data_IF_311344803374
#
_entry.id   IF_311344803374
#
_cell.length_a   1.000
_cell.length_b   1.000
_cell.length_c   1.000
_cell.angle_alpha   90.00
_cell.angle_beta   90.00
_cell.angle_gamma   90.00
#
_symmetry.space_group_name_H-M   'P 1'
#
loop_
_entity.id
_entity.type
_entity.pdbx_description
1 polymer ?
#
# COMPACT_ATOMS: atom_id res chain seq x y z
N UNK A 1 -37.00 33.08 -6.64
CA UNK A 1 -36.16 34.38 -5.97
C UNK A 1 -35.71 33.68 -5.05
N UNK A 2 -33.91 33.36 -4.92
CA UNK A 2 -33.34 33.19 -4.32
C UNK A 2 -32.36 33.33 -5.21
N UNK A 3 -31.45 34.24 -5.80
CA UNK A 3 -30.45 34.08 -6.57
C UNK A 3 -29.71 35.67 -5.61
N UNK A 4 -28.33 35.45 -5.88
CA UNK A 4 -27.17 36.16 -5.77
C UNK A 4 -26.90 36.58 -4.45
N UNK A 5 -25.79 36.04 -3.67
CA UNK A 5 -24.38 36.39 -2.86
C UNK A 5 -22.94 35.47 -3.15
N UNK A 6 -22.65 35.91 -4.52
CA UNK A 6 -21.20 35.58 -4.75
C UNK A 6 -20.62 36.99 -5.23
N UNK A 7 -19.61 37.11 -5.08
CA UNK A 7 -18.23 37.45 -5.53
C UNK A 7 -18.00 38.97 -4.04
N UNK A 8 -16.61 39.14 -4.24
CA UNK A 8 -15.96 40.55 -3.67
C UNK A 8 -15.51 40.09 -2.57
N UNK A 9 -14.29 39.26 -1.93
CA UNK A 9 -13.19 39.44 -1.43
C UNK A 9 -11.98 38.49 -1.57
N UNK A 10 -11.54 38.99 -2.80
CA UNK A 10 -10.29 39.12 -3.14
C UNK A 10 -9.37 40.64 -3.28
N UNK A 11 -8.91 40.89 -2.54
CA UNK A 11 -8.23 42.03 -1.93
C UNK A 11 -7.65 41.80 -0.98
N UNK A 12 -6.48 42.38 -0.94
CA UNK A 12 -6.21 42.67 0.11
C UNK A 12 -4.50 42.18 1.15
N UNK A 13 -3.58 41.31 -0.11
CA UNK A 13 -2.29 41.39 0.46
C UNK A 13 -1.49 41.89 -0.74
N UNK A 14 -1.10 42.59 -0.51
CA UNK A 14 0.04 43.70 -1.75
C UNK A 14 0.59 44.58 -0.81
N UNK A 15 1.97 44.10 -0.27
CA UNK A 15 3.20 45.04 -0.34
C UNK A 15 4.22 44.09 -0.88
N UNK A 16 4.97 44.48 -1.89
CA UNK A 16 6.13 43.98 -2.67
C UNK A 16 7.49 43.94 -1.49
N UNK A 17 7.72 43.59 -0.46
CA UNK A 17 9.37 43.28 0.08
C UNK A 17 10.12 42.44 -0.86
N UNK A 18 10.70 43.07 -1.66
CA UNK A 18 11.96 42.46 -2.15
C UNK A 18 13.47 42.44 -1.40
N UNK A 19 13.20 41.70 -0.68
CA UNK A 19 14.43 41.07 -0.02
C UNK A 19 13.90 39.25 -0.13
N UNK A 20 15.26 38.60 -1.21
CA UNK A 20 15.53 37.50 -1.54
C UNK A 20 15.99 36.43 -0.12
N UNK A 21 15.08 36.33 0.46
CA UNK A 21 15.24 35.52 1.45
C UNK A 21 16.23 34.38 0.72
N UNK A 22 17.02 33.73 0.89
CA UNK A 22 17.97 32.97 0.66
C UNK A 22 17.26 31.62 1.10
N UNK A 23 16.31 31.04 0.09
CA UNK A 23 15.86 30.01 0.56
C UNK A 23 16.46 28.32 0.55
N UNK A 24 16.66 28.34 2.03
CA UNK A 24 17.26 27.21 2.27
C UNK A 24 16.95 25.58 1.52
N UNK A 25 17.41 25.69 0.89
CA UNK A 25 17.37 24.51 -0.13
C UNK A 25 16.66 22.98 1.22
N UNK A 26 15.65 22.45 0.36
CA UNK A 26 14.83 21.04 1.16
C UNK A 26 16.07 19.57 0.91
N UNK A 27 16.50 19.40 2.07
CA UNK A 27 17.81 18.20 2.25
C UNK A 27 16.41 16.89 2.06
N UNK A 28 17.05 16.04 1.15
CA UNK A 28 16.50 14.57 0.56
C UNK A 28 17.51 13.57 1.23
N UNK A 29 17.26 13.10 2.05
CA UNK A 29 17.83 11.88 2.49
C UNK A 29 17.32 10.55 1.42
N UNK A 30 18.46 9.48 0.99
CA UNK A 30 17.87 8.33 0.46
C UNK A 30 18.52 7.20 0.76
N UNK A 31 17.39 6.05 1.07
CA UNK A 31 17.98 4.60 1.53
C UNK A 31 17.55 3.33 0.37
N UNK A 32 18.73 2.85 -0.03
CA UNK A 32 18.27 2.01 -0.87
C UNK A 32 18.66 2.71 -2.68
N UNK A 33 18.54 1.81 -3.46
CA UNK A 33 18.44 2.01 -5.11
C UNK A 33 17.24 2.79 -4.80
N UNK A 34 16.49 4.02 -5.06
CA UNK A 34 15.34 4.61 -5.70
C UNK A 34 15.41 4.90 -6.97
N UNK A 35 13.98 4.72 -7.40
CA UNK A 35 14.08 4.99 -9.45
C UNK A 35 14.01 6.37 -9.28
N UNK A 36 15.12 6.67 -10.51
CA UNK A 36 15.14 8.40 -10.89
C UNK A 36 14.03 8.95 -10.96
N UNK A 37 12.83 7.89 -11.84
CA UNK A 37 11.21 8.90 -12.08
C UNK A 37 11.09 8.91 -10.96
N UNK A 38 10.93 8.82 -9.45
CA UNK A 38 10.69 8.85 -8.28
C UNK A 38 11.54 10.55 -8.22
N UNK A 39 12.66 10.08 -8.31
CA UNK A 39 13.91 11.57 -7.72
C UNK A 39 13.97 12.53 -8.89
N UNK A 40 13.53 12.19 -10.04
CA UNK A 40 13.25 13.43 -11.19
C UNK A 40 11.96 14.04 -10.71
N UNK A 41 11.32 14.47 -9.81
CA UNK A 41 10.27 15.22 -9.17
C UNK A 41 10.75 15.93 -8.25
N UNK A 42 11.84 15.80 -7.80
CA UNK A 42 12.27 16.56 -7.08
C UNK A 42 12.79 18.27 -7.79
N UNK A 43 12.07 19.22 -7.34
CA UNK A 43 12.20 20.38 -7.75
C UNK A 43 13.96 21.23 -7.57
N UNK A 44 14.31 22.18 -7.89
CA UNK A 44 15.30 23.18 -7.76
C UNK A 44 15.70 23.33 -6.00
N UNK A 45 14.34 23.45 -5.36
CA UNK A 45 13.98 23.75 -4.30
C UNK A 45 14.69 22.81 -2.92
N UNK A 46 15.46 21.03 -3.68
CA UNK A 46 15.34 20.46 -3.27
C UNK A 46 17.00 19.46 -3.25
N UNK A 47 17.58 19.33 -2.97
CA UNK A 47 18.85 18.40 -2.51
C UNK A 47 18.93 17.14 -2.05
N UNK A 48 19.34 16.42 -2.35
CA UNK A 48 19.63 15.15 -2.00
C UNK A 48 21.40 15.04 -1.71
N UNK A 49 21.30 14.32 -0.16
CA UNK A 49 22.06 14.69 1.29
C UNK A 49 22.83 12.82 1.28
N UNK A 50 24.11 13.23 1.76
CA UNK A 50 24.64 11.74 1.96
C UNK A 50 24.41 11.68 3.34
N UNK A 51 24.51 12.19 4.57
CA UNK A 51 24.04 12.34 5.82
C UNK A 51 22.70 12.50 6.14
N UNK A 52 22.06 11.34 6.09
CA UNK A 52 20.77 11.14 6.91
C UNK A 52 20.46 12.40 7.88
N UNK A 53 21.38 12.77 8.88
CA UNK A 53 21.01 13.02 9.93
C UNK A 53 20.90 14.71 9.58
N UNK A 54 21.04 15.32 8.40
CA UNK A 54 20.82 16.57 7.56
C UNK A 54 19.14 16.60 7.25
N UNK A 55 18.95 15.29 7.03
CA UNK A 55 17.45 15.37 5.71
C UNK A 55 16.09 16.02 6.84
N UNK A 56 15.58 16.81 5.84
CA UNK A 56 14.12 17.43 6.13
C UNK A 56 12.96 16.33 5.80
N UNK A 57 13.81 15.31 4.92
CA UNK A 57 12.70 14.03 4.23
C UNK A 57 13.47 12.90 3.81
N UNK A 58 13.25 11.44 3.83
CA UNK A 58 13.85 10.47 4.08
C UNK A 58 12.99 9.28 3.06
N UNK A 59 13.61 9.31 1.44
CA UNK A 59 12.92 7.83 0.57
C UNK A 59 13.58 6.77 0.82
N UNK A 60 12.71 5.77 1.21
CA UNK A 60 13.19 4.60 0.80
C UNK A 60 12.91 3.31 0.67
N UNK A 61 12.95 2.04 0.41
CA UNK A 61 12.46 1.12 -0.49
C UNK A 61 12.33 -0.14 1.48
N UNK A 62 13.01 -0.80 0.85
CA UNK A 62 13.17 -2.24 2.02
C UNK A 62 14.42 -1.97 3.50
N UNK A 63 15.08 -0.57 3.15
CA UNK A 63 15.82 -0.49 4.53
C UNK A 63 15.77 -0.36 5.27
N UNK A 64 16.42 -1.25 6.80
CA UNK A 64 15.76 -1.64 7.97
C UNK A 64 16.03 0.00 8.98
N UNK A 65 15.39 0.69 9.26
CA UNK A 65 14.78 1.88 10.32
C UNK A 65 14.93 1.67 11.50
N UNK A 66 14.27 0.48 11.99
CA UNK A 66 14.03 0.18 13.48
C UNK A 66 14.55 0.27 14.16
N UNK A 67 16.24 0.26 14.34
CA UNK A 67 17.20 1.37 15.25
C UNK A 67 18.01 2.27 14.46
N UNK A 68 17.01 3.31 13.86
CA UNK A 68 17.66 4.37 13.63
C UNK A 68 17.39 5.69 14.69
N UNK A 69 18.30 5.97 14.69
CA UNK A 69 17.74 8.10 15.44
C UNK A 69 17.83 8.52 14.18
N UNK A 70 16.92 9.80 15.01
CA UNK A 70 16.08 11.02 14.04
C UNK A 70 16.86 11.99 14.35
N UNK A 71 16.96 12.52 13.36
CA UNK A 71 16.92 14.08 13.49
C UNK A 71 15.96 14.77 13.59
N UNK A 72 15.80 15.79 14.82
CA UNK A 72 14.71 17.01 14.92
C UNK A 72 14.73 17.55 13.69
N UNK A 73 15.45 18.04 12.78
CA UNK A 73 14.85 18.66 11.64
C UNK A 73 14.26 17.73 10.42
N UNK A 74 14.25 16.47 10.84
CA UNK A 74 13.37 15.36 10.13
C UNK A 74 11.96 15.45 10.25
N UNK A 75 11.39 15.97 9.11
CA UNK A 75 9.47 15.99 8.89
C UNK A 75 8.69 14.52 8.64
N UNK A 76 9.39 13.91 7.16
CA UNK A 76 8.97 13.04 6.91
C UNK A 76 9.37 11.89 6.46
N UNK A 77 8.97 11.05 6.26
CA UNK A 77 9.38 9.48 5.42
C UNK A 77 8.52 8.86 4.93
N UNK A 78 9.21 8.88 3.42
CA UNK A 78 8.37 8.31 2.48
C UNK A 78 8.68 6.71 2.05
N UNK A 79 8.21 5.67 2.29
CA UNK A 79 8.55 4.30 1.96
C UNK A 79 8.08 4.23 1.07
N UNK A 80 9.20 4.03 -0.35
CA UNK A 80 8.55 3.54 -1.83
C UNK A 80 7.81 2.34 -1.96
N UNK A 81 6.62 1.76 -1.47
CA UNK A 81 6.00 0.55 -1.26
C UNK A 81 5.26 0.63 -0.22
N UNK A 82 3.92 -0.05 -0.35
CA UNK A 82 2.65 -0.87 0.56
C UNK A 82 2.91 -0.66 2.13
N UNK A 83 4.28 -1.73 2.08
CA UNK A 83 4.28 -2.21 3.60
C UNK A 83 5.21 -1.21 4.20
N UNK A 84 5.42 -0.92 5.72
CA UNK A 84 6.41 -0.14 6.66
C UNK A 84 6.67 -1.09 7.71
N UNK A 85 6.60 -2.23 7.62
CA UNK A 85 7.24 -3.10 8.70
C UNK A 85 8.95 -2.88 9.12
N UNK A 86 9.01 -1.91 8.01
CA UNK A 86 10.88 -1.73 8.35
C UNK A 86 11.01 -0.37 8.54
N UNK A 87 10.18 0.67 9.06
CA UNK A 87 10.01 1.79 9.75
C UNK A 87 9.45 2.25 11.32
N UNK A 88 9.90 2.49 12.17
CA UNK A 88 9.38 2.38 13.24
C UNK A 88 8.16 3.36 13.18
N UNK A 89 7.28 2.99 12.96
CA UNK A 89 5.63 3.72 12.46
C UNK A 89 5.47 4.66 14.04
N UNK A 90 5.58 3.84 15.58
CA UNK A 90 5.22 4.31 16.21
C UNK A 90 5.96 5.87 16.91
N UNK A 91 7.27 5.51 16.60
CA UNK A 91 8.36 6.06 17.66
C UNK A 91 8.59 7.25 16.36
N UNK A 92 8.39 7.15 15.68
CA UNK A 92 8.10 8.28 14.29
C UNK A 92 6.90 9.23 14.43
N UNK A 93 5.49 8.89 14.99
CA UNK A 93 4.47 9.74 15.40
C UNK A 93 4.97 10.08 16.81
N UNK A 94 5.19 9.60 17.85
CA UNK A 94 5.88 10.21 19.16
C UNK A 94 6.53 11.38 18.94
N UNK A 95 7.55 11.49 18.28
CA UNK A 95 8.50 12.50 17.32
C UNK A 95 7.87 13.54 16.23
N UNK A 96 6.69 13.52 15.80
CA UNK A 96 6.11 14.20 15.03
C UNK A 96 6.54 14.25 13.54
N UNK A 97 6.88 12.71 13.17
CA UNK A 97 7.66 12.67 12.14
C UNK A 97 6.29 11.57 11.23
N UNK A 98 6.03 12.49 10.13
CA UNK A 98 5.17 11.47 9.45
C UNK A 98 5.38 10.49 8.38
N UNK A 99 5.12 9.55 8.33
CA UNK A 99 5.21 8.41 7.80
C UNK A 99 4.17 8.25 6.69
N UNK A 100 5.02 8.14 5.30
CA UNK A 100 4.00 8.20 3.83
C UNK A 100 4.34 6.11 3.38
N UNK A 101 3.59 5.90 2.82
CA UNK A 101 3.58 4.44 2.17
C UNK A 101 3.22 4.85 0.76
N UNK A 102 3.09 3.96 -0.15
CA UNK A 102 2.67 4.04 -1.62
C UNK A 102 1.65 3.10 -1.74
N UNK A 103 0.41 3.23 -1.30
CA UNK A 103 -0.93 2.36 -1.80
C UNK A 103 -0.85 2.10 -2.71
N UNK A 104 -1.37 0.84 -3.47
CA UNK A 104 -1.92 0.98 -4.53
C UNK A 104 -0.83 1.24 -6.20
N UNK A 105 0.71 1.63 -5.97
CA UNK A 105 1.01 1.65 -6.85
C UNK A 105 2.01 0.76 -7.16
N UNK A 106 1.91 -0.61 -6.61
CA UNK A 106 2.26 -1.43 -7.58
C UNK A 106 0.96 -2.21 -7.79
N UNK A 107 -0.01 -2.15 -7.67
CA UNK A 107 -1.41 -3.14 -8.18
C UNK A 107 -1.16 -3.85 -9.10
N UNK A 108 -0.88 -3.03 -10.41
CA UNK A 108 -0.82 -3.58 -11.27
C UNK A 108 0.58 -5.25 -11.63
N UNK A 109 1.21 -4.99 -10.95
CA UNK A 109 2.26 -5.87 -10.79
C UNK A 109 2.36 -7.28 -9.98
N UNK A 110 1.37 -6.64 -9.32
CA UNK A 110 0.57 -8.10 -8.13
C UNK A 110 -0.50 -8.39 -8.91
N UNK A 111 -1.16 -7.78 -9.52
CA UNK A 111 -1.71 -8.53 -10.30
C UNK A 111 -1.75 -8.82 -11.39
N UNK A 112 -0.83 -8.61 -11.98
CA UNK A 112 -0.06 -9.61 -13.52
C UNK A 112 0.88 -11.04 -12.25
N UNK A 113 1.11 -11.20 -11.35
CA UNK A 113 2.02 -12.17 -10.87
C UNK A 113 0.99 -13.01 -10.08
N UNK A 114 -0.63 -12.61 -9.56
CA UNK A 114 -1.32 -13.04 -9.32
C UNK A 114 -2.64 -14.45 -10.52
N UNK A 115 -2.37 -13.50 -12.03
CA UNK A 115 -2.62 -14.21 -12.90
C UNK A 115 -1.84 -15.01 -13.52
N UNK A 116 -0.28 -14.34 -12.98
CA UNK A 116 0.59 -16.06 -13.61
C UNK A 116 0.63 -17.26 -12.75
N UNK A 117 0.50 -16.71 -11.12
CA UNK A 117 -0.40 -17.71 -10.11
C UNK A 117 -0.81 -18.79 -10.66
N UNK A 118 -1.91 -18.21 -11.14
CA UNK A 118 -3.28 -19.04 -11.49
C UNK A 118 -3.11 -19.70 -12.42
N UNK A 119 -2.03 -19.17 -13.68
CA UNK A 119 -2.25 -20.37 -15.15
C UNK A 119 -1.09 -20.95 -14.54
N UNK A 120 0.38 -20.75 -13.58
CA UNK A 120 0.88 -21.83 -13.17
C UNK A 120 0.30 -23.04 -12.70
N UNK A 121 -0.09 -22.70 -11.61
CA UNK A 121 -1.01 -24.09 -10.83
C UNK A 121 -2.41 -24.54 -12.12
N UNK A 122 -2.93 -23.78 -12.56
CA UNK A 122 -4.36 -24.15 -13.47
C UNK A 122 -3.34 -25.39 -14.09
N UNK A 123 -2.34 -25.30 -14.73
CA UNK A 123 -1.71 -26.11 -15.90
C UNK A 123 -0.34 -26.81 -15.36
N UNK A 124 0.27 -26.66 -14.15
CA UNK A 124 1.52 -27.70 -13.47
C UNK A 124 2.54 -27.04 -14.49
N UNK A 125 2.65 -25.56 -15.04
CA UNK A 125 3.69 -25.27 -15.18
C UNK A 125 5.13 -25.58 -14.64
N UNK A 126 5.16 -24.96 -13.54
CA UNK A 126 6.40 -25.53 -12.57
C UNK A 126 7.15 -26.98 -13.14
N UNK A 127 6.16 -27.64 -12.25
CA UNK A 127 6.62 -29.33 -12.45
C UNK A 127 6.68 -29.86 -14.07
N UNK A 128 6.17 -29.20 -15.00
CA UNK A 128 6.97 -29.75 -16.41
C UNK A 128 7.94 -28.50 -16.81
N UNK A 129 8.37 -27.49 -16.48
CA UNK A 129 9.66 -26.96 -16.40
C UNK A 129 11.25 -27.76 -15.75
N UNK A 130 10.57 -28.25 -14.51
CA UNK A 130 11.76 -28.60 -13.59
C UNK A 130 11.93 -30.29 -14.61
N UNK A 131 10.72 -30.82 -15.09
CA UNK A 131 10.99 -32.21 -15.68
C UNK A 131 11.62 -32.05 -16.95
N UNK A 132 11.32 -31.18 -17.71
CA UNK A 132 11.89 -30.73 -19.09
C UNK A 132 13.57 -30.27 -19.19
N UNK A 133 13.88 -29.66 -18.16
CA UNK A 133 15.32 -29.54 -17.69
C UNK A 133 16.40 -30.64 -17.62
N UNK A 134 15.35 -32.07 -16.92
CA UNK A 134 15.95 -33.35 -16.88
C UNK A 134 16.10 -33.93 -17.63
N UNK A 135 15.37 -33.47 -19.23
CA UNK A 135 16.20 -33.82 -20.42
C UNK A 135 17.40 -33.69 -21.10
N UNK A 136 17.92 -32.01 -20.51
CA UNK A 136 19.27 -31.82 -21.17
C UNK A 136 20.32 -32.79 -21.10
N UNK A 137 20.74 -32.76 -22.43
CA UNK A 137 22.03 -33.64 -22.65
C UNK A 137 21.50 -35.23 -23.53
N UNK A 138 20.22 -35.69 -23.14
CA UNK A 138 19.71 -36.93 -23.88
C UNK A 138 19.71 -36.27 -25.53
N UNK A 139 19.52 -37.88 -26.00
CA UNK A 139 19.42 -37.87 -27.35
C UNK A 139 17.88 -38.19 -27.61
N UNK A 140 17.63 -37.97 -28.55
CA UNK A 140 16.24 -37.69 -28.86
C UNK A 140 14.76 -37.18 -28.09
N UNK A 141 15.37 -35.78 -27.68
CA UNK A 141 14.78 -35.38 -26.67
C UNK A 141 12.68 -34.82 -27.15
N UNK A 142 12.83 -34.79 -28.40
CA UNK A 142 11.37 -34.22 -28.84
C UNK A 142 9.98 -35.61 -28.78
N UNK A 143 10.84 -36.76 -29.02
CA UNK A 143 9.95 -38.08 -28.55
C UNK A 143 9.53 -38.17 -27.19
N UNK A 144 10.57 -37.77 -26.19
CA UNK A 144 10.32 -38.05 -24.71
C UNK A 144 9.48 -37.16 -24.11
N UNK A 145 9.86 -35.91 -24.90
CA UNK A 145 8.62 -34.62 -24.61
C UNK A 145 7.65 -34.56 -24.70
N UNK A 146 6.90 -35.65 -25.92
CA UNK A 146 5.70 -36.06 -26.39
C UNK A 146 5.33 -36.94 -25.52
N UNK A 147 5.60 -38.19 -25.11
CA UNK A 147 5.85 -39.31 -24.35
C UNK A 147 5.30 -39.23 -23.08
N UNK A 148 6.24 -37.84 -22.49
CA UNK A 148 5.96 -37.67 -21.29
C UNK A 148 4.95 -36.32 -20.66
N UNK A 149 4.60 -35.44 -21.99
CA UNK A 149 4.00 -34.50 -21.57
C UNK A 149 2.57 -34.70 -20.70
N UNK A 150 1.99 -35.84 -20.98
CA UNK A 150 0.82 -36.13 -20.65
C UNK A 150 0.66 -36.03 -19.03
N UNK A 151 2.23 -35.90 -18.02
CA UNK A 151 1.67 -36.04 -16.81
C UNK A 151 0.97 -34.79 -16.09
N UNK A 152 1.83 -33.97 -17.29
CA UNK A 152 1.35 -32.54 -16.51
C UNK A 152 0.16 -31.83 -17.56
N UNK A 153 -0.45 -32.88 -17.77
CA UNK A 153 -2.02 -32.15 -18.03
C UNK A 153 -2.83 -31.36 -17.05
N UNK A 154 -2.84 -30.19 -17.10
CA UNK A 154 -3.37 -29.88 -16.33
C UNK A 154 -5.39 -29.23 -16.94
N UNK A 155 -5.74 -28.06 -16.20
CA UNK A 155 -7.43 -27.41 -16.66
C UNK A 155 -7.55 -26.03 -17.33
N UNK A 156 -7.95 -25.72 -18.20
CA UNK A 156 -8.10 -24.34 -18.17
C UNK A 156 -8.85 -23.69 -17.09
N UNK A 157 -8.49 -21.96 -17.77
CA UNK A 157 -9.39 -21.07 -16.12
C UNK A 157 -11.00 -20.68 -16.60
N UNK A 158 -11.01 -20.91 -18.06
CA UNK A 158 -12.29 -20.35 -19.18
C UNK A 158 -13.43 -20.70 -17.74
N UNK A 159 -14.23 -19.94 -17.65
CA UNK A 159 -15.59 -20.61 -17.35
C UNK A 159 -15.21 -21.02 -15.67
N UNK A 160 -14.35 -20.90 -15.31
CA UNK A 160 -14.08 -21.45 -13.23
C UNK A 160 -14.31 -19.82 -12.79
N UNK A 161 -14.78 -19.97 -11.36
CA UNK A 161 -14.85 -18.90 -10.50
C UNK A 161 -13.89 -18.95 -9.50
N UNK A 162 -13.64 -17.63 -9.62
CA UNK A 162 -12.51 -16.92 -8.67
C UNK A 162 -13.07 -16.32 -7.68
N UNK A 163 -12.94 -16.75 -6.66
CA UNK A 163 -13.38 -15.82 -5.01
C UNK A 163 -12.29 -14.81 -4.59
N UNK A 164 -12.59 -13.74 -4.59
CA UNK A 164 -11.63 -12.36 -4.23
C UNK A 164 -11.79 -12.01 -2.95
N UNK A 165 -10.87 -12.29 -2.17
CA UNK A 165 -11.09 -11.97 -0.68
C UNK A 165 -10.38 -10.41 -0.80
N UNK A 166 -10.91 -9.44 -0.32
CA UNK A 166 -10.18 -7.78 -0.41
C UNK A 166 -10.50 -7.34 -2.15
N UNK A 167 -11.13 -6.28 -2.06
CA UNK A 167 -11.58 -5.55 -3.39
C UNK A 167 -11.24 -4.02 -3.17
N UNK A 168 -9.92 -4.31 -2.46
CA UNK A 168 -8.95 -2.77 -2.46
C UNK A 168 -8.05 -2.48 -3.96
N UNK A 169 -7.51 -1.51 -4.21
CA UNK A 169 -6.65 -1.47 -5.64
C UNK A 169 -6.41 -2.39 -6.40
N UNK A 170 -5.69 -3.85 -5.64
CA UNK A 170 -5.07 -5.00 -6.27
C UNK A 170 -6.51 -5.94 -6.33
N UNK A 171 -7.49 -6.46 -5.63
CA UNK A 171 -7.97 -6.84 -5.82
C UNK A 171 -9.87 -7.09 -7.09
N UNK A 172 -9.45 -5.37 -7.38
CA UNK A 172 -10.20 -4.94 -8.66
C UNK A 172 -9.96 -5.15 -9.98
N UNK A 173 -8.20 -4.99 -10.02
CA UNK A 173 -7.68 -4.97 -11.18
C UNK A 173 -7.42 -6.73 -11.30
N UNK A 174 -7.24 -7.18 -10.04
CA UNK A 174 -7.21 -8.57 -10.31
C UNK A 174 -8.74 -9.60 -11.18
N UNK A 175 -9.83 -8.98 -10.30
CA UNK A 175 -11.35 -9.16 -10.80
C UNK A 175 -11.52 -8.60 -12.12
N UNK A 176 -10.85 -7.48 -12.73
CA UNK A 176 -11.11 -7.01 -14.64
C UNK A 176 -10.61 -7.80 -15.03
N UNK A 177 -9.24 -8.47 -14.48
CA UNK A 177 -8.26 -9.27 -15.93
C UNK A 177 -8.90 -10.87 -15.31
N UNK A 178 -9.38 -10.95 -14.56
CA UNK A 178 -10.07 -12.50 -14.56
C UNK A 178 -11.88 -12.51 -15.43
N UNK A 179 -12.33 -11.55 -15.30
CA UNK A 179 -13.95 -11.37 -16.41
C UNK A 179 -13.12 -11.32 -17.49
N UNK A 180 -11.99 -10.41 -17.96
CA UNK A 180 -11.64 -10.79 -19.25
C UNK A 180 -11.33 -11.84 -20.16
N UNK A 181 -10.39 -12.60 -19.12
CA UNK A 181 -10.06 -13.93 -19.54
C UNK A 181 -11.54 -14.89 -19.24
N UNK A 182 -12.72 -14.59 -18.97
CA UNK A 182 -13.82 -15.84 -18.90
C UNK A 182 -14.32 -16.01 -17.89
N UNK A 183 -13.57 -15.50 -16.62
CA UNK A 183 -14.08 -16.30 -15.31
C UNK A 183 -14.69 -15.71 -14.78
N UNK A 184 -15.57 -16.28 -14.08
CA UNK A 184 -16.86 -16.02 -13.08
C UNK A 184 -15.92 -15.23 -11.94
N UNK A 185 -16.46 -13.99 -11.35
CA UNK A 185 -15.91 -13.16 -10.30
C UNK A 185 -16.78 -13.42 -9.19
N UNK A 186 -16.33 -13.83 -7.91
CA UNK A 186 -16.99 -13.52 -6.94
C UNK A 186 -16.30 -12.74 -5.86
N UNK A 187 -16.66 -11.42 -5.50
CA UNK A 187 -15.69 -10.78 -4.29
C UNK A 187 -16.49 -10.69 -2.66
N UNK A 188 -15.63 -10.50 -2.03
CA UNK A 188 -15.49 -10.10 -0.57
C UNK A 188 -15.31 -9.40 -0.46
N UNK A 189 -15.26 -8.19 0.57
CA UNK A 189 -14.90 -7.07 1.40
C UNK A 189 -15.53 -6.59 2.47
N UNK A 190 -14.88 -6.68 3.67
CA UNK A 190 -15.36 -6.55 4.63
C UNK A 190 -15.87 -5.03 5.59
N UNK A 191 -15.10 -3.92 4.30
CA UNK A 191 -15.23 -2.47 4.04
C UNK A 191 -16.32 -2.13 3.07
N UNK A 192 -16.93 -3.08 2.84
CA UNK A 192 -17.80 -2.61 1.24
C UNK A 192 -18.54 -1.54 1.67
N UNK A 193 -18.43 -0.34 0.67
CA UNK A 193 -19.09 0.88 0.85
C UNK A 193 -19.71 0.81 -0.46
N UNK A 194 -20.58 1.75 -0.85
CA UNK A 194 -21.56 2.38 -2.04
C UNK A 194 -20.45 2.71 -2.96
N UNK A 195 -19.78 3.72 -2.41
CA UNK A 195 -18.33 4.25 -3.20
C UNK A 195 -17.56 2.61 -3.56
N UNK A 196 -17.05 2.16 -3.00
CA UNK A 196 -16.57 0.80 -3.49
C UNK A 196 -16.86 0.14 -4.38
N UNK A 197 -18.31 -0.14 -4.19
CA UNK A 197 -19.22 -0.78 -4.91
C UNK A 197 -19.10 -0.02 -6.44
N UNK A 198 -19.51 1.21 -6.49
CA UNK A 198 -19.42 1.96 -7.67
C UNK A 198 -18.08 1.89 -8.92
N UNK A 199 -16.99 1.46 -7.84
CA UNK A 199 -15.68 0.77 -8.63
C UNK A 199 -15.19 0.06 -8.90
N UNK A 200 -16.22 -0.81 -8.85
CA UNK A 200 -16.29 -2.56 -9.37
C UNK A 200 -16.01 -2.48 -10.71
N UNK A 201 -15.14 -3.61 -11.43
CA UNK A 201 -15.69 -4.09 -12.99
C UNK A 201 -17.21 -4.40 -12.85
N UNK A 202 -17.49 -4.31 -13.90
CA UNK A 202 -18.56 -4.64 -14.29
C UNK A 202 -18.99 -6.22 -14.18
N UNK A 203 -19.75 -6.81 -13.75
CA UNK A 203 -19.41 -8.67 -13.39
C UNK A 203 -19.10 -9.09 -12.16
N UNK A 204 -19.06 -8.21 -11.13
CA UNK A 204 -18.29 -8.67 -10.21
C UNK A 204 -19.54 -9.33 -9.11
N UNK A 205 -19.66 -10.29 -8.57
CA UNK A 205 -21.07 -10.42 -7.75
C UNK A 205 -20.01 -10.49 -6.17
N UNK A 206 -20.82 -9.27 -5.14
CA UNK A 206 -20.35 -9.16 -4.25
C UNK A 206 -21.09 -10.00 -3.52
N UNK A 207 -20.47 -10.74 -2.58
CA UNK A 207 -20.94 -11.62 -1.59
C UNK A 207 -20.79 -10.97 -0.04
N UNK A 208 -22.28 -10.85 0.88
CA UNK A 208 -21.69 -10.76 2.30
C UNK A 208 -21.23 -11.21 2.72
N UNK A 209 -20.64 -12.28 3.08
CA UNK A 209 -20.50 -13.71 4.29
C UNK A 209 -19.11 -14.13 3.31
N UNK A 210 -18.30 -14.64 3.74
CA UNK A 210 -17.02 -15.32 3.25
C UNK A 210 -17.65 -16.84 2.99
N UNK A 211 -18.42 -17.13 3.93
CA UNK A 211 -19.48 -18.82 3.94
C UNK A 211 -19.95 -18.78 2.56
N UNK A 212 -20.96 -17.60 1.78
CA UNK A 212 -21.04 -18.18 0.58
C UNK A 212 -19.81 -17.78 -0.61
N UNK A 213 -18.67 -17.19 -0.54
CA UNK A 213 -17.98 -17.30 -0.90
C UNK A 213 -17.09 -18.71 -1.39
N UNK A 214 -16.96 -19.26 -0.04
CA UNK A 214 -15.73 -20.54 0.02
C UNK A 214 -16.74 -21.81 -0.94
N UNK A 215 -17.77 -22.17 -1.04
CA UNK A 215 -18.28 -23.24 -1.47
C UNK A 215 -18.41 -23.19 -3.15
N UNK A 216 -18.32 -21.99 -3.99
CA UNK A 216 -18.62 -21.27 -5.08
C UNK A 216 -17.37 -21.18 -5.82
N UNK A 217 -16.23 -21.05 -5.20
CA UNK A 217 -14.95 -20.97 -5.81
C UNK A 217 -14.20 -21.99 -6.35
N UNK A 218 -13.61 -22.12 -7.59
CA UNK A 218 -12.59 -23.59 -8.19
C UNK A 218 -11.05 -22.58 -7.38
N UNK A 219 -11.04 -21.18 -7.40
CA UNK A 219 -9.93 -20.22 -7.07
C UNK A 219 -10.42 -19.41 -6.22
N UNK A 220 -9.30 -19.00 -4.88
CA UNK A 220 -9.54 -18.25 -4.27
C UNK A 220 -8.16 -16.78 -4.06
N UNK A 221 -8.19 -15.72 -4.18
CA UNK A 221 -6.84 -14.81 -3.98
C UNK A 221 -7.30 -13.95 -2.64
N UNK A 222 -6.15 -13.89 -1.67
CA UNK A 222 -6.53 -13.21 -0.84
C UNK A 222 -5.83 -11.72 -1.25
N UNK A 223 -6.21 -10.59 -0.83
CA UNK A 223 -5.62 -9.46 -0.79
C UNK A 223 -6.43 -8.43 -0.07
N UNK A 224 -6.30 -8.97 1.49
CA UNK A 224 -6.41 -8.09 2.30
C UNK A 224 -5.01 -7.74 3.45
N UNK A 225 -4.73 -6.65 4.01
CA UNK A 225 -4.28 -6.54 5.26
C UNK A 225 -3.75 -7.38 6.55
N UNK A 226 -2.44 -7.65 6.65
CA UNK A 226 -2.64 -8.20 7.80
C UNK A 226 -2.56 -7.90 8.84
N UNK A 227 -3.48 -7.82 9.94
CA UNK A 227 -3.42 -7.21 11.15
C UNK A 227 -4.28 -8.06 12.16
N UNK A 228 -4.67 -7.90 13.31
CA UNK A 228 -5.10 -8.24 14.10
C UNK A 228 -6.73 -9.38 14.01
N UNK A 229 -7.25 -8.72 13.34
CA UNK A 229 -8.30 -9.08 12.44
C UNK A 229 -8.45 -10.15 11.70
N UNK A 230 -7.25 -10.26 10.76
CA UNK A 230 -6.90 -10.99 9.37
C UNK A 230 -5.83 -12.48 9.66
N UNK A 231 -5.05 -11.81 10.99
CA UNK A 231 -3.83 -13.04 11.23
C UNK A 231 -4.71 -14.51 11.59
N UNK A 232 -3.99 -15.37 10.89
CA UNK A 232 -4.63 -16.36 10.75
C UNK A 232 -5.98 -16.73 10.37
N UNK A 233 -6.60 -15.62 9.62
CA UNK A 233 -8.21 -16.12 9.15
C UNK A 233 -8.19 -17.34 8.51
N UNK A 234 -7.18 -17.18 7.00
CA UNK A 234 -7.35 -18.62 6.74
C UNK A 234 -6.98 -20.13 7.18
N UNK A 235 -7.55 -20.53 8.31
CA UNK A 235 -7.44 -21.74 9.11
C UNK A 235 -8.34 -23.14 8.62
N UNK A 236 -8.40 -24.12 9.14
CA UNK A 236 -9.36 -25.40 8.79
C UNK A 236 -10.34 -24.91 8.78
N UNK A 237 -11.25 -23.91 9.57
CA UNK A 237 -12.35 -23.81 9.23
C UNK A 237 -13.23 -23.28 7.95
N UNK A 238 -12.17 -21.92 7.33
CA UNK A 238 -12.34 -21.62 6.22
C UNK A 238 -11.45 -22.98 5.16
N UNK A 239 -11.07 -23.58 5.11
CA UNK A 239 -10.58 -24.60 4.15
C UNK A 239 -12.04 -25.48 4.36
N UNK A 240 -12.35 -25.89 5.29
CA UNK A 240 -13.16 -26.88 5.60
C UNK A 240 -14.27 -26.58 4.45
N UNK A 241 -14.99 -24.86 4.73
CA UNK A 241 -15.81 -24.49 3.63
C UNK A 241 -15.77 -24.41 1.59
N UNK A 242 -14.34 -24.62 1.51
CA UNK A 242 -14.09 -24.13 0.20
C UNK A 242 -14.43 -26.18 -0.19
N UNK A 243 -14.64 -25.47 -1.86
CA UNK A 243 -14.63 -26.64 -2.76
C UNK A 243 -13.17 -27.54 -2.79
N UNK A 244 -13.42 -29.12 -3.12
CA UNK A 244 -12.68 -30.46 -2.49
C UNK A 244 -11.40 -29.79 -4.07
N UNK A 245 -10.18 -29.49 -4.17
CA UNK A 245 -9.10 -29.23 -5.08
C UNK A 245 -9.09 -28.03 -5.58
N UNK A 246 -9.46 -26.91 -4.33
CA UNK A 246 -9.40 -25.65 -4.70
C UNK A 246 -8.19 -24.84 -4.80
N UNK A 247 -7.74 -24.23 -6.12
CA UNK A 247 -6.81 -23.70 -5.93
C UNK A 247 -6.49 -21.93 -4.95
N UNK A 248 -5.40 -21.95 -4.01
CA UNK A 248 -5.32 -20.83 -3.27
C UNK A 248 -4.13 -20.18 -3.36
N UNK A 249 -4.43 -18.54 -3.57
CA UNK A 249 -3.56 -17.41 -4.14
C UNK A 249 -3.23 -16.34 -3.03
N UNK A 250 -1.99 -16.24 -2.09
CA UNK A 250 -1.76 -15.66 -1.44
C UNK A 250 -0.51 -14.58 -1.74
N UNK A 251 -0.71 -13.32 -2.43
CA UNK A 251 0.32 -12.37 -2.93
C UNK A 251 0.07 -11.26 -2.13
N UNK A 252 -0.44 -11.37 -1.07
CA UNK A 252 -0.33 -10.55 0.73
C UNK A 252 0.12 -10.55 1.44
N UNK A 253 0.01 -11.13 2.32
CA UNK A 253 0.76 -11.28 3.36
C UNK A 253 1.35 -13.07 3.96
N UNK A 254 2.15 -13.61 4.43
CA UNK A 254 2.24 -14.73 5.69
C UNK A 254 1.58 -14.82 6.54
N UNK A 255 1.14 -14.12 7.45
CA UNK A 255 0.36 -13.85 8.58
C UNK A 255 -1.07 -14.21 8.36
N UNK A 256 -1.51 -13.91 7.00
CA UNK A 256 -2.51 -13.85 6.82
C UNK A 256 -3.18 -16.11 6.92
N UNK A 257 -2.41 -16.83 7.08
CA UNK A 257 -2.40 -18.15 6.83
C UNK A 257 -1.89 -18.61 8.21
N UNK A 258 -2.52 -19.84 8.55
CA UNK A 258 -2.33 -20.79 9.68
C UNK A 258 -1.69 -22.22 9.02
N UNK A 259 -0.31 -22.27 9.03
CA UNK A 259 0.69 -22.83 8.30
C UNK A 259 0.21 -24.17 8.45
N UNK A 260 -0.11 -24.92 9.91
CA UNK A 260 -0.18 -26.13 9.99
C UNK A 260 -1.56 -26.54 9.30
N UNK A 261 -2.81 -25.92 9.45
CA UNK A 261 -3.65 -25.92 8.71
C UNK A 261 -4.39 -26.12 6.93
N UNK A 262 -3.07 -25.60 6.41
CA UNK A 262 -2.76 -25.46 5.26
C UNK A 262 -2.28 -26.54 4.35
N UNK A 263 -1.43 -26.80 5.49
CA UNK A 263 -0.36 -28.03 4.91
C UNK A 263 -1.07 -29.56 5.34
N UNK A 264 -2.36 -29.56 5.57
CA UNK A 264 -2.96 -30.68 6.35
C UNK A 264 -4.01 -30.36 5.50
N UNK A 265 -4.46 -29.31 4.93
CA UNK A 265 -5.78 -29.07 3.89
C UNK A 265 -5.16 -29.08 2.47
N UNK A 266 -3.82 -29.40 2.20
CA UNK A 266 -2.64 -29.74 0.92
C UNK A 266 -2.99 -31.10 1.01
N UNK A 267 -2.48 -32.12 2.25
CA UNK A 267 -2.36 -33.15 2.30
C UNK A 267 -3.33 -33.78 2.11
N UNK A 268 -4.47 -33.68 2.31
CA UNK A 268 -6.18 -34.03 1.98
C UNK A 268 -6.64 -34.08 0.82
N UNK A 269 -5.77 -33.23 -0.13
CA UNK A 269 -6.34 -32.57 -1.55
C UNK A 269 -7.48 -31.92 -1.06
N UNK A 270 -7.85 -30.96 -0.02
CA UNK A 270 -8.88 -29.86 0.10
C UNK A 270 -8.18 -28.65 -0.68
N UNK A 271 -7.39 -28.68 -0.84
CA UNK A 271 -6.35 -27.45 -1.43
C UNK A 271 -5.49 -28.10 -2.35
N UNK A 272 -5.65 -27.87 -3.93
CA UNK A 272 -4.68 -28.55 -4.95
C UNK A 272 -3.47 -28.17 -4.66
N UNK A 273 -3.38 -26.72 -4.95
CA UNK A 273 -2.12 -26.38 -5.05
C UNK A 273 -2.72 -24.73 -4.41
N UNK A 274 -1.73 -24.25 -4.03
CA UNK A 274 -1.09 -22.97 -2.62
C UNK A 274 0.26 -22.08 -3.55
N UNK A 275 -0.35 -20.93 -4.12
CA UNK A 275 0.87 -20.19 -4.66
C UNK A 275 1.09 -19.05 -4.46
N UNK A 276 2.33 -18.54 -3.52
CA UNK A 276 2.48 -17.62 -2.42
C UNK A 276 3.60 -16.85 -3.56
N UNK A 277 4.19 -15.49 -2.90
CA UNK A 277 5.66 -15.47 -2.35
C UNK A 277 6.14 -14.38 -1.51
N UNK A 278 4.90 -15.23 -0.23
CA UNK A 278 5.55 -14.72 0.97
C UNK A 278 5.15 -16.65 1.76
N UNK A 279 6.14 -17.43 1.31
CA UNK A 279 6.82 -18.17 2.17
C UNK A 279 7.69 -18.12 3.63
N UNK A 280 7.28 -18.51 4.50
CA UNK A 280 8.04 -18.66 5.80
C UNK A 280 8.63 -20.56 5.73
N UNK A 281 9.46 -20.90 6.95
CA UNK A 281 9.84 -22.17 6.94
C UNK A 281 9.38 -23.07 6.94
N UNK A 282 8.08 -22.84 7.39
CA UNK A 282 7.24 -24.04 7.59
C UNK A 282 6.29 -24.79 6.42
N UNK A 283 6.03 -23.30 5.11
CA UNK A 283 5.53 -23.71 4.18
C UNK A 283 7.00 -24.05 2.70
N UNK A 284 8.26 -23.58 3.08
CA UNK A 284 8.98 -23.57 2.05
C UNK A 284 9.80 -24.91 2.38
N UNK A 285 9.49 -25.07 3.78
CA UNK A 285 10.26 -26.78 3.89
C UNK A 285 9.09 -27.76 4.07
N UNK A 286 7.83 -27.87 3.41
CA UNK A 286 7.27 -28.74 3.40
C UNK A 286 7.03 -29.66 2.29
N UNK A 287 7.50 -30.64 2.32
CA UNK A 287 7.37 -31.49 1.38
C UNK A 287 6.06 -31.88 0.75
N UNK A 288 5.53 -30.83 -0.03
CA UNK A 288 4.30 -30.61 -0.46
C UNK A 288 4.36 -30.59 -2.10
N UNK A 289 3.84 -31.37 -3.15
CA UNK A 289 3.73 -31.03 -4.38
C UNK A 289 3.10 -29.73 -4.96
N UNK A 290 1.80 -29.55 -3.95
CA UNK A 290 0.66 -28.68 -4.13
C UNK A 290 1.15 -27.08 -4.18
N UNK A 291 2.57 -26.88 -3.52
CA UNK A 291 2.97 -25.65 -2.77
C UNK A 291 3.89 -25.08 -4.09
N UNK A 292 3.49 -23.87 -4.91
CA UNK A 292 4.47 -23.02 -5.43
C UNK A 292 5.06 -21.94 -4.79
N UNK A 293 6.35 -21.77 -4.66
CA UNK A 293 6.69 -20.02 -3.82
C UNK A 293 7.61 -19.63 -5.11
N UNK A 294 7.39 -18.18 -5.02
CA UNK A 294 7.53 -17.16 -5.76
C UNK A 294 8.45 -16.39 -4.65
N UNK A 295 9.66 -15.66 -5.24
CA UNK A 295 10.57 -15.23 -4.35
C UNK A 295 9.85 -13.84 -3.95
N UNK A 296 9.19 -13.32 -3.29
CA UNK A 296 8.32 -11.90 -2.81
C UNK A 296 8.24 -11.01 -4.62
N UNK A 297 8.10 -11.35 -5.51
CA UNK A 297 7.54 -10.28 -6.19
C UNK A 297 6.92 -9.76 -6.63
N UNK A 298 5.77 -9.58 -6.01
CA UNK A 298 4.67 -9.05 -6.26
C UNK A 298 5.10 -7.75 -6.76
N UNK A 299 5.81 -6.68 -5.91
CA UNK A 299 6.33 -5.25 -6.66
C UNK A 299 7.57 -5.44 -7.02
N UNK A 300 7.72 -6.48 -7.51
CA UNK A 300 9.33 -5.98 -8.56
C UNK A 300 9.30 -6.13 -9.85
N UNK A 301 8.67 -5.17 -10.26
CA UNK A 301 8.36 -5.08 -11.70
C UNK A 301 9.37 -3.22 -11.76
N UNK A 302 9.88 -2.63 -12.92
CA UNK A 302 10.92 -1.58 -13.47
C UNK A 302 9.60 -0.52 -12.76
N UNK A 303 7.99 -0.52 -13.21
CA UNK A 303 7.10 -0.10 -13.17
C UNK A 303 6.73 0.21 -12.15
N UNK A 304 6.38 -1.15 -11.39
CA UNK A 304 6.43 -0.88 -9.90
C UNK A 304 6.61 0.08 -8.98
N UNK A 305 8.22 -0.35 -9.13
CA UNK A 305 9.42 0.49 -8.27
C UNK A 305 9.21 2.39 -8.81
N UNK A 306 8.96 2.17 -10.00
CA UNK A 306 8.94 3.67 -10.54
C UNK A 306 7.75 4.53 -10.27
N UNK A 307 6.74 3.36 -9.74
CA UNK A 307 5.37 4.50 -9.84
C UNK A 307 5.84 4.76 -7.29
N UNK A 308 6.26 2.92 -7.26
CA UNK A 308 6.10 3.19 -6.08
C UNK A 308 7.15 5.07 -5.16
N UNK A 309 8.39 5.09 -6.00
CA UNK A 309 9.06 6.31 -5.61
C UNK A 309 8.51 7.37 -5.88
N UNK A 310 7.57 7.51 -7.21
CA UNK A 310 7.04 8.81 -7.75
C UNK A 310 5.99 9.10 -6.73
N UNK A 311 5.08 8.30 -6.09
CA UNK A 311 3.94 8.43 -4.89
C UNK A 311 4.92 8.92 -3.97
N UNK A 312 5.96 8.00 -3.44
CA UNK A 312 6.43 8.46 -2.17
C UNK A 312 6.98 9.92 -2.24
N UNK A 313 8.08 10.09 -3.26
CA UNK A 313 8.72 11.39 -3.59
C UNK A 313 7.53 12.65 -3.78
N UNK A 314 6.50 12.32 -3.91
CA UNK A 314 5.45 13.32 -3.92
C UNK A 314 4.69 13.87 -2.73
N UNK A 315 4.58 12.96 -2.07
CA UNK A 315 3.75 13.16 -1.03
C UNK A 315 4.47 13.65 -0.01
N UNK A 316 5.84 13.06 0.22
CA UNK A 316 7.14 13.87 0.93
C UNK A 316 6.99 15.40 1.11
N UNK A 317 7.23 15.86 -0.56
CA UNK A 317 7.26 17.02 -0.96
C UNK A 317 5.69 17.95 -0.80
N UNK A 318 4.71 17.29 -1.23
CA UNK A 318 3.31 17.96 -0.96
C UNK A 318 3.71 18.03 0.76
N UNK A 319 4.19 17.39 1.85
CA UNK A 319 3.69 17.51 2.95
C UNK A 319 4.69 18.62 3.49
N UNK A 320 6.18 18.74 3.04
CA UNK A 320 7.37 19.84 3.26
C UNK A 320 6.74 21.07 2.76
N UNK A 321 6.27 21.32 1.90
CA UNK A 321 6.16 22.32 1.33
C UNK A 321 4.48 23.24 1.09
N UNK A 322 3.70 21.88 1.36
CA UNK A 322 2.01 22.31 1.29
C UNK A 322 1.31 22.15 3.28
N UNK A 323 2.29 21.42 3.77
CA UNK A 323 1.64 20.57 5.01
C UNK A 323 0.62 19.90 4.32
N UNK A 324 0.09 19.38 3.53
CA UNK A 324 -0.86 18.30 3.41
C UNK A 324 -0.18 16.70 3.35
N UNK A 325 -1.38 15.87 3.93
CA UNK A 325 -1.26 14.57 4.81
C UNK A 325 -2.39 13.90 3.45
N UNK A 326 -1.67 12.85 2.97
CA UNK A 326 -2.63 12.10 2.00
C UNK A 326 -1.49 10.73 2.18
N UNK A 327 -2.12 9.79 2.16
CA UNK A 327 -1.68 8.28 2.56
C UNK A 327 -1.14 8.28 3.63
N UNK A 328 -0.54 8.45 4.53
CA UNK A 328 -0.12 8.58 5.90
C UNK A 328 -0.49 7.52 6.43
N UNK A 329 0.74 6.45 7.02
CA UNK A 329 0.19 5.54 7.87
C UNK A 329 0.07 6.00 9.18
N UNK A 330 0.50 7.04 9.97
CA UNK A 330 0.43 7.58 11.33
C UNK A 330 -0.28 8.34 11.85
N UNK A 331 -0.56 9.54 10.87
CA UNK A 331 -1.32 11.05 11.06
C UNK A 331 -2.34 10.07 10.35
N UNK A 332 -3.46 11.49 10.63
CA UNK A 332 -4.75 11.64 9.47
C UNK A 332 -4.62 12.27 8.06
N UNK A 333 -5.44 12.16 7.23
CA UNK A 333 -5.24 12.61 5.97
C UNK A 333 -5.87 14.45 6.42
N UNK A 334 -4.99 15.41 5.66
CA UNK A 334 -5.31 16.95 6.02
C UNK A 334 -4.88 17.13 4.97
N UNK A 335 -5.77 17.99 4.03
CA UNK A 335 -5.52 18.70 2.85
C UNK A 335 -6.54 20.32 2.61
N UNK A 336 -5.65 21.33 2.72
CA UNK A 336 -6.38 22.72 2.45
C UNK A 336 -5.56 22.82 0.34
N UNK A 337 -4.85 21.71 0.12
CA UNK A 337 -4.32 22.07 -1.45
C UNK A 337 -3.01 22.90 -1.65
N UNK A 338 -2.35 23.58 -2.75
CA UNK A 338 -1.44 24.28 -2.71
C UNK A 338 -1.44 25.29 -1.38
N UNK A 339 -0.29 25.63 -1.26
CA UNK A 339 -0.24 27.09 -0.04
C UNK A 339 0.03 28.16 -1.20
N UNK A 340 -1.14 29.15 -0.77
CA UNK A 340 -1.08 30.27 -1.28
C UNK A 340 0.57 31.34 -0.87
N UNK A 341 0.26 32.27 -0.97
CA UNK A 341 0.77 33.47 -0.42
C UNK A 341 0.93 34.01 1.35
N UNK A 342 -0.35 33.17 2.11
CA UNK A 342 -0.18 33.32 3.51
C UNK A 342 0.52 32.32 4.04
N UNK A 343 0.61 32.72 5.55
CA UNK A 343 1.99 31.89 6.21
C UNK A 343 0.83 30.54 6.29
N UNK A 344 0.85 29.00 6.39
CA UNK A 344 0.53 27.77 6.49
C UNK A 344 0.98 27.49 8.03
N UNK A 345 0.21 27.32 8.85
CA UNK A 345 0.52 26.46 10.19
C UNK A 345 0.44 25.18 10.20
N UNK A 346 1.34 24.11 10.27
CA UNK A 346 0.84 22.82 10.68
C UNK A 346 1.67 22.08 12.27
N UNK A 347 0.23 21.78 12.57
CA UNK A 347 0.21 21.10 14.28
C UNK A 347 0.23 19.57 14.11
N UNK A 348 1.07 18.64 15.01
CA UNK A 348 0.61 17.38 15.17
C UNK A 348 0.63 17.42 16.35
N UNK A 349 -0.39 17.10 17.39
CA UNK A 349 -0.81 16.90 18.79
C UNK A 349 -0.95 15.63 19.10
N UNK A 350 -1.16 15.30 20.54
CA UNK A 350 -1.71 14.62 20.69
C UNK A 350 -3.78 14.91 21.09
N UNK A 351 -4.56 13.71 20.35
CA UNK A 351 -5.74 13.94 20.03
C UNK A 351 -6.41 14.25 21.56
N UNK A 352 -6.01 14.78 22.76
CA UNK A 352 -6.56 15.13 24.10
C UNK A 352 -6.45 16.97 23.89
N UNK A 353 -5.05 17.21 23.11
CA UNK A 353 -4.68 18.18 23.29
C UNK A 353 -5.19 19.45 21.93
N UNK A 354 -5.96 18.36 21.17
CA UNK A 354 -6.89 18.71 19.52
C UNK A 354 -7.64 20.43 20.50
N UNK A 355 -8.60 20.17 21.29
CA UNK A 355 -9.03 21.31 21.75
C UNK A 355 -8.94 22.75 22.09
N UNK A 356 -7.82 22.69 22.98
CA UNK A 356 -7.14 23.71 23.45
C UNK A 356 -6.31 23.92 22.52
N UNK A 357 -5.72 23.94 21.33
CA UNK A 357 -4.89 23.74 20.26
C UNK A 357 -5.78 24.94 19.67
N UNK A 358 -7.04 24.29 18.71
CA UNK A 358 -8.35 24.97 18.28
C UNK A 358 -8.69 26.13 18.98
N UNK A 359 -8.80 26.28 20.41
CA UNK A 359 -8.77 27.29 21.05
C UNK A 359 -8.37 28.48 20.87
N UNK A 360 -6.77 27.94 21.05
CA UNK A 360 -5.96 29.68 20.58
C UNK A 360 -5.90 29.56 18.98
N UNK A 361 -5.95 28.99 18.27
CA UNK A 361 -6.43 28.47 16.46
C UNK A 361 -7.50 30.12 15.84
N UNK A 362 -8.70 30.02 17.23
CA UNK A 362 -10.03 30.29 17.18
C UNK A 362 -9.91 32.37 17.59
N UNK A 363 -8.84 32.46 18.41
CA UNK A 363 -8.28 33.78 18.45
C UNK A 363 -7.96 34.42 17.60
N UNK A 364 -7.32 33.59 16.66
CA UNK A 364 -6.38 34.33 15.13
C UNK A 364 -7.47 34.59 13.79
N UNK A 365 -7.28 35.31 13.33
CA UNK A 365 -8.25 35.56 11.98
C UNK A 365 -7.22 33.94 11.16
N UNK A 366 -7.93 33.26 10.76
CA UNK A 366 -7.84 32.21 10.32
C UNK A 366 -8.55 32.51 8.47
N UNK A 367 -7.99 32.08 7.47
CA UNK A 367 -8.51 32.45 6.38
C UNK A 367 -9.13 30.41 6.02
N UNK A 368 -7.99 29.68 6.12
CA UNK A 368 -8.43 28.18 5.79
C UNK A 368 -8.43 26.99 7.42
N UNK A 369 -9.02 26.54 7.71
CA UNK A 369 -8.41 25.48 8.72
C UNK A 369 -9.21 24.11 8.55
N UNK A 370 -7.89 22.83 8.53
CA UNK A 370 -8.53 21.64 8.69
C UNK A 370 -8.04 20.77 10.03
N UNK A 371 -8.49 20.30 10.87
CA UNK A 371 -8.66 19.86 12.00
C UNK A 371 -8.54 17.74 11.67
N UNK A 372 -8.24 16.70 12.01
CA UNK A 372 -8.66 15.64 11.36
C UNK A 372 -7.83 14.77 12.33
N UNK A 373 -8.78 13.89 12.98
CA UNK A 373 -7.89 12.92 14.17
C UNK A 373 -7.94 11.90 13.69
N UNK A 374 -6.76 10.62 14.29
CA UNK A 374 -6.51 9.32 13.88
C UNK A 374 -5.88 8.79 15.04
N UNK A 375 -6.72 8.04 15.82
CA UNK A 375 -6.35 7.20 16.60
C UNK A 375 -5.83 8.53 18.05
N UNK A 376 -4.21 8.34 18.73
CA UNK A 376 -4.20 8.63 19.60
C UNK A 376 -3.44 10.49 19.05
N UNK A 377 -3.43 10.87 17.99
CA UNK A 377 -2.58 12.18 17.34
C UNK A 377 -3.67 12.96 16.29
N UNK A 378 -3.90 13.86 16.46
CA UNK A 378 -4.37 14.69 15.54
C UNK A 378 -3.23 15.81 14.78
N UNK A 379 -4.01 16.25 13.40
CA UNK A 379 -3.07 16.81 12.80
C UNK A 379 -3.61 18.55 12.50
N UNK A 380 -3.37 19.17 11.85
CA UNK A 380 -4.52 20.53 12.22
C UNK A 380 -3.48 21.30 11.15
N UNK A 381 -4.20 21.84 10.02
CA UNK A 381 -3.54 22.69 9.07
C UNK A 381 -4.29 23.98 8.39
N UNK A 382 -3.58 25.00 8.79
CA UNK A 382 -4.07 26.41 8.92
C UNK A 382 -3.87 27.39 8.58
N UNK A 383 -4.45 27.99 7.35
CA UNK A 383 -3.82 29.60 6.51
C UNK A 383 -4.16 30.33 7.82
N UNK A 384 -2.72 31.69 7.88
CA UNK A 384 -2.81 32.04 8.98
C UNK A 384 -2.36 34.05 7.76
N UNK A 385 -3.26 34.92 8.15
CA UNK A 385 -3.05 36.32 7.83
C UNK A 385 -2.17 36.67 8.55
N UNK A 386 -1.16 36.37 9.73
CA UNK A 386 -0.27 36.96 10.12
C UNK A 386 0.95 35.45 10.48
N UNK A 387 1.75 35.79 10.56
CA UNK A 387 3.60 34.67 10.55
C UNK A 387 3.47 34.67 12.18
N UNK A 388 3.08 35.19 12.95
CA UNK A 388 3.56 35.53 14.48
C UNK A 388 2.25 34.75 15.14
N UNK A 389 2.78 32.98 15.51
CA UNK A 389 2.02 32.35 16.93
C UNK A 389 2.80 32.16 17.40
N UNK A 390 2.70 31.96 18.88
CA UNK A 390 3.02 31.14 20.17
C UNK A 390 2.09 30.15 20.52
N UNK A 391 2.46 29.23 20.33
CA UNK A 391 1.85 28.16 20.13
C UNK A 391 2.38 27.18 21.55
N UNK A 392 2.11 27.73 22.47
CA UNK A 392 2.49 27.07 23.76
C UNK A 392 1.52 25.96 24.41
N UNK A 393 1.18 24.88 23.91
CA UNK A 393 0.12 24.00 24.17
C UNK A 393 0.55 22.78 24.91
N UNK A 394 0.22 21.95 25.93
CA UNK A 394 0.83 20.95 26.25
C UNK A 394 -0.09 19.59 25.60
N UNK A 395 1.14 18.83 25.05
CA UNK A 395 0.80 17.48 24.08
C UNK A 395 0.79 18.27 22.51
N UNK A 396 1.30 19.65 21.93
CA UNK A 396 1.74 19.60 21.08
C UNK A 396 3.37 19.26 20.90
N UNK A 397 2.92 18.31 19.36
CA UNK A 397 4.64 17.25 19.61
C UNK A 397 5.54 18.15 18.55
N UNK A 398 4.87 18.84 17.46
CA UNK A 398 5.25 19.46 16.89
C UNK A 398 4.75 20.51 15.65
N UNK A 399 5.16 21.74 15.88
CA UNK A 399 4.56 22.58 15.29
C UNK A 399 5.73 23.46 14.41
N UNK A 400 4.94 23.39 13.06
CA UNK A 400 5.85 24.63 11.93
C UNK A 400 5.09 25.87 11.32
N UNK A 401 5.80 26.84 10.70
CA UNK A 401 5.33 28.11 9.73
C UNK A 401 6.03 27.33 8.46
N UNK A 402 4.90 27.01 7.39
CA UNK A 402 5.57 26.88 6.13
C UNK A 402 5.35 27.87 5.51
#
# INVERSE_FOLDING_TARGET
MLESFQADKAAGCGRQNSDKEVNEMYKIGTFNKISPVGLDKLTDEYVIVEDQNEANGIILRSYDMNDMEFSEDLLAIGRAGAGTNNVPVDRCSELGIVVFNAPGANANAVKELCLCGMIMAARNVPDGIAWAKTLKGSEGVGPQIEKGKGQFAGTEILGKTLGLIGLGAIGRLVADAALALGMNVLGYDAFMSDALKEQLPQGVMVVEDLAELYPQCDYISIHVPANDATKGMMNAAAFAQMKDGVIFLNFARDKLMNDDDLLAALASGKVAKYVTDFADDAVLNADEPGIIVLPHLGASSAEAEDNCAAMAVTQVMDYIENGNIKNSVNMPNANLGPKGSCPRLSVICKANAEPDVMFKLNELELANVVCETRGDYSYILADLEDKTIDLQVAGVIRARII
#
